data_IF_422564407405
#
_entry.id   IF_422564407405
#
_cell.length_a   1.000
_cell.length_b   1.000
_cell.length_c   1.000
_cell.angle_alpha   90.00
_cell.angle_beta   90.00
_cell.angle_gamma   90.00
#
_symmetry.space_group_name_H-M   'P 1'
#
loop_
_entity.id
_entity.type
_entity.pdbx_description
1 polymer ?
#
# COMPACT_ATOMS: atom_id res chain seq x y z
N UNK A 1 -16.42 10.30 -17.73
CA UNK A 1 -16.84 9.73 -16.47
C UNK A 1 -15.42 9.83 -15.35
N UNK A 2 -15.85 10.64 -14.37
CA UNK A 2 -14.42 11.03 -13.25
C UNK A 2 -14.72 9.63 -12.64
N UNK A 3 -13.71 8.85 -12.82
CA UNK A 3 -13.24 7.61 -12.17
C UNK A 3 -13.01 8.23 -10.37
N UNK A 4 -13.46 7.42 -9.14
CA UNK A 4 -13.35 7.50 -7.72
C UNK A 4 -12.00 6.95 -7.59
N UNK A 5 -11.39 6.53 -8.37
CA UNK A 5 -10.05 5.23 -8.16
C UNK A 5 -8.51 6.95 -8.21
N UNK A 6 -7.93 6.44 -7.09
CA UNK A 6 -6.74 7.53 -6.57
C UNK A 6 -5.44 6.83 -6.56
N UNK A 7 -4.59 7.21 -7.60
CA UNK A 7 -3.31 6.48 -7.51
C UNK A 7 -1.98 7.49 -7.16
N UNK A 8 -0.83 6.47 -5.73
CA UNK A 8 0.26 7.67 -5.70
C UNK A 8 1.23 6.48 -5.68
N UNK A 9 2.92 6.65 -5.82
CA UNK A 9 3.67 5.77 -5.34
C UNK A 9 4.51 6.31 -4.25
N UNK A 10 4.99 5.36 -3.37
CA UNK A 10 6.01 5.56 -2.65
C UNK A 10 6.65 4.57 -2.08
N UNK A 11 8.54 4.98 -2.23
CA UNK A 11 9.61 4.06 -2.54
C UNK A 11 9.25 3.51 -1.05
N UNK A 12 9.58 2.24 -0.50
CA UNK A 12 9.89 1.66 0.84
C UNK A 12 11.59 2.50 0.97
N UNK A 13 11.65 3.01 2.33
CA UNK A 13 13.10 2.81 2.66
C UNK A 13 14.11 1.78 2.60
N UNK A 14 15.19 2.11 1.97
CA UNK A 14 16.10 0.55 1.52
C UNK A 14 16.64 0.00 2.24
N UNK A 15 16.65 0.25 4.09
CA UNK A 15 16.62 -0.83 5.05
C UNK A 15 15.67 -1.78 5.34
N UNK A 16 14.38 -1.09 5.34
CA UNK A 16 12.51 -2.09 5.31
C UNK A 16 12.24 -2.20 3.88
N UNK A 17 12.36 -4.33 4.19
CA UNK A 17 11.31 -5.31 3.54
C UNK A 17 10.21 -4.88 3.70
N UNK A 18 9.05 -4.85 2.71
CA UNK A 18 7.45 -5.53 3.26
C UNK A 18 7.33 -6.55 3.88
N UNK A 19 8.15 -6.86 4.85
CA UNK A 19 7.43 -8.61 5.23
C UNK A 19 6.90 -8.19 6.84
N UNK A 20 6.64 -9.41 7.52
CA UNK A 20 5.31 -9.36 8.80
C UNK A 20 5.27 -8.21 9.06
N UNK A 21 6.48 -7.01 9.85
CA UNK A 21 6.04 -6.53 10.46
C UNK A 21 5.41 -4.61 10.04
N UNK A 22 6.17 -4.64 9.26
CA UNK A 22 6.08 -3.49 8.24
C UNK A 22 4.08 -3.42 7.47
N UNK A 23 4.33 -5.16 7.15
CA UNK A 23 3.41 -5.20 6.09
C UNK A 23 2.01 -5.35 6.90
N UNK A 24 2.38 -5.84 8.33
CA UNK A 24 0.91 -5.60 9.35
C UNK A 24 0.60 -4.29 9.71
N UNK A 25 1.64 -3.15 9.78
CA UNK A 25 1.23 -1.78 9.83
C UNK A 25 0.41 -1.48 8.72
N UNK A 26 1.09 -2.04 7.39
CA UNK A 26 0.39 -1.40 6.29
C UNK A 26 -1.02 -1.64 6.45
N UNK A 27 -1.65 -2.66 6.47
CA UNK A 27 -2.41 -3.56 6.15
C UNK A 27 -3.66 -2.87 7.20
N UNK A 28 -3.20 -2.99 8.22
CA UNK A 28 -4.21 -2.13 9.55
C UNK A 28 -4.35 -1.19 9.42
N UNK A 29 -3.86 -0.27 8.64
CA UNK A 29 -4.09 1.12 8.10
C UNK A 29 -4.95 1.22 6.85
N UNK A 30 -4.41 -0.07 6.14
CA UNK A 30 -5.75 0.08 4.79
C UNK A 30 -6.95 -0.07 5.39
N UNK A 31 -7.16 -1.29 6.37
CA UNK A 31 -8.32 -1.86 6.69
C UNK A 31 -9.18 -0.63 7.65
N UNK A 32 -8.65 0.51 7.72
CA UNK A 32 -9.31 1.78 8.14
C UNK A 32 -10.25 2.39 7.56
N UNK A 33 -10.15 2.21 6.12
CA UNK A 33 -10.68 2.68 5.09
C UNK A 33 -11.83 2.13 4.25
N UNK A 34 -12.94 2.45 3.97
CA UNK A 34 -13.81 2.20 3.73
C UNK A 34 -13.87 1.76 1.80
N UNK A 35 -12.80 2.61 1.27
CA UNK A 35 -12.53 2.25 -0.15
C UNK A 35 -11.83 0.62 -0.44
N UNK A 36 -11.61 0.84 -1.54
CA UNK A 36 -10.86 -0.90 -2.18
C UNK A 36 -9.53 -0.23 -2.24
N UNK A 37 -8.90 -0.56 -1.75
CA UNK A 37 -7.02 -0.44 -1.86
C UNK A 37 -6.32 -1.27 -2.30
N UNK A 38 -5.66 -1.35 -3.59
CA UNK A 38 -4.37 -2.28 -3.80
C UNK A 38 -3.37 -1.85 -3.75
N UNK A 39 -2.00 -2.70 -3.92
CA UNK A 39 -0.78 -2.19 -3.80
C UNK A 39 0.14 -2.92 -4.99
N UNK A 40 0.55 -2.72 -5.95
CA UNK A 40 1.56 -3.12 -6.64
C UNK A 40 2.79 -3.01 -6.38
N UNK A 41 3.52 -4.08 -6.84
CA UNK A 41 4.75 -3.91 -6.50
C UNK A 41 5.52 -5.36 -7.53
N UNK A 42 6.86 -5.12 -8.23
CA UNK A 42 7.34 -6.64 -9.00
C UNK A 42 6.59 -7.21 -9.98
N UNK A 43 5.46 -6.38 -10.82
CA UNK A 43 4.61 -6.76 -11.56
C UNK A 43 3.41 -8.28 -10.71
N UNK A 44 3.47 -7.00 -9.56
CA UNK A 44 2.69 -7.97 -8.78
C UNK A 44 1.45 -7.36 -8.20
N UNK A 45 0.19 -7.77 -7.62
CA UNK A 45 -0.94 -7.07 -7.48
C UNK A 45 -1.34 -7.88 -6.01
N UNK A 46 -1.73 -6.67 -5.27
CA UNK A 46 -2.11 -7.55 -3.57
C UNK A 46 -3.18 -6.07 -3.31
N UNK A 47 -4.40 -6.77 -2.38
CA UNK A 47 -5.23 -6.46 -2.09
C UNK A 47 -4.51 -5.87 -0.93
N UNK A 48 -4.45 -4.66 -0.68
CA UNK A 48 -3.78 -3.95 0.78
C UNK A 48 -4.41 -4.48 2.20
N UNK A 49 -5.35 -4.71 2.14
CA UNK A 49 -6.16 -5.01 3.40
C UNK A 49 -5.65 -6.61 3.51
N UNK A 50 -5.14 -7.35 3.14
CA UNK A 50 -4.83 -8.52 3.15
C UNK A 50 -3.12 -8.46 3.70
N UNK A 51 -2.72 -9.32 4.64
CA UNK A 51 -1.48 -9.66 4.79
C UNK A 51 -0.48 -10.55 4.00
N UNK A 52 -1.55 -11.23 4.33
CA UNK A 52 -0.69 -12.71 3.25
C UNK A 52 -0.44 -12.29 1.56
N UNK A 53 -1.06 -11.56 0.81
CA UNK A 53 -1.11 -10.88 0.10
C UNK A 53 -0.02 -9.98 -0.37
N UNK A 54 0.00 -8.89 0.98
CA UNK A 54 1.24 -7.93 0.83
C UNK A 54 2.02 -8.52 0.90
N UNK A 55 2.61 -9.53 1.78
CA UNK A 55 3.66 -10.21 1.83
C UNK A 55 3.94 -10.84 0.43
N UNK A 56 3.28 -11.33 0.17
CA UNK A 56 3.55 -11.96 -1.02
C UNK A 56 3.93 -11.41 -2.29
N UNK A 57 4.11 -9.76 -2.35
CA UNK A 57 4.65 -9.00 -3.12
C UNK A 57 5.94 -9.40 -3.22
N UNK A 58 6.70 -9.38 -2.01
CA UNK A 58 8.32 -10.14 -2.10
C UNK A 58 8.92 -8.58 -1.92
N UNK A 59 8.65 -7.39 -1.75
CA UNK A 59 8.93 -5.79 -1.86
C UNK A 59 9.94 -5.99 -0.60
N UNK A 60 11.35 -5.40 -1.22
CA UNK A 60 12.29 -4.99 -0.51
C UNK A 60 12.74 -3.69 -0.73
N UNK A 61 13.93 -3.42 0.32
CA UNK A 61 13.68 -2.24 0.86
C UNK A 61 13.99 -1.04 -1.01
N UNK A 62 13.90 0.02 -1.03
CA UNK A 62 14.12 0.79 -2.19
C UNK A 62 12.88 0.45 -3.16
N UNK A 63 12.14 -0.78 -3.06
CA UNK A 63 11.41 -1.17 -4.02
C UNK A 63 9.80 0.05 -3.91
N UNK A 64 9.67 0.66 -4.99
CA UNK A 64 8.40 1.92 -5.42
C UNK A 64 7.35 0.65 -5.37
N UNK A 65 6.03 1.10 -4.40
CA UNK A 65 4.53 0.61 -4.26
C UNK A 65 4.16 1.55 -5.09
N UNK A 66 3.21 1.02 -5.83
CA UNK A 66 1.88 1.88 -6.77
C UNK A 66 0.67 1.57 -5.86
N UNK A 67 -0.07 2.40 -5.36
CA UNK A 67 -0.86 2.39 -4.46
C UNK A 67 -2.07 2.71 -4.88
N UNK A 68 -3.35 2.07 -4.94
CA UNK A 68 -4.33 2.18 -5.60
C UNK A 68 -5.86 2.45 -5.04
N UNK A 69 -6.44 3.36 -5.06
CA UNK A 69 -7.82 3.24 -4.48
C UNK A 69 -9.33 3.37 -5.21
N UNK A 70 -10.50 2.88 -4.63
CA UNK A 70 -11.38 3.25 -5.27
C UNK A 70 -12.96 3.48 -4.09
N UNK A 71 -13.25 4.11 -4.57
CA UNK A 71 -14.41 4.34 -3.49
C UNK A 71 -14.39 5.60 -2.42
N UNK A 72 -15.04 5.16 -1.20
CA UNK A 72 -15.47 6.46 -0.20
C UNK A 72 -14.18 6.44 0.56
N UNK A 73 -13.63 7.69 0.36
CA UNK A 73 -12.06 7.70 1.02
C UNK A 73 -10.56 7.46 0.80
N UNK A 74 -10.99 7.10 -0.51
CA UNK A 74 -9.76 6.41 -1.81
C UNK A 74 -8.63 7.44 -1.89
N UNK A 75 -9.05 8.65 -1.90
CA UNK A 75 -8.25 9.57 -1.75
C UNK A 75 -7.05 10.09 -0.73
N UNK A 76 -7.65 10.21 0.05
CA UNK A 76 -7.05 9.65 2.14
C UNK A 76 -6.42 8.69 2.07
N UNK A 77 -6.88 7.23 1.49
CA UNK A 77 -6.55 6.27 2.02
C UNK A 77 -5.41 6.45 1.08
N UNK A 78 -4.91 6.45 -0.18
CA UNK A 78 -3.71 6.02 -0.70
C UNK A 78 -2.84 7.72 -0.18
N UNK A 79 -3.44 8.54 0.32
CA UNK A 79 -2.01 9.60 0.91
C UNK A 79 -1.67 9.33 2.17
N UNK A 80 -2.89 8.41 3.18
CA UNK A 80 -2.27 8.28 4.24
C UNK A 80 -0.56 6.70 4.26
N UNK A 81 -1.77 6.19 3.11
CA UNK A 81 -0.94 5.13 3.15
C UNK A 81 0.79 4.90 2.37
N UNK A 82 0.87 6.20 1.69
CA UNK A 82 2.01 6.75 0.92
C UNK A 82 2.66 7.07 1.67
N UNK A 83 2.32 8.08 2.69
CA UNK A 83 3.11 8.47 4.07
C UNK A 83 3.34 7.45 5.25
N UNK A 84 2.64 6.40 5.39
CA UNK A 84 3.20 5.31 6.24
C UNK A 84 4.40 4.81 5.47
N UNK A 85 4.49 4.10 3.83
CA UNK A 85 5.06 3.69 3.63
C UNK A 85 6.20 4.10 3.68
N UNK A 86 6.48 5.42 3.28
CA UNK A 86 7.67 6.81 3.53
C UNK A 86 8.26 6.98 4.62
N UNK A 87 7.73 6.66 5.91
CA UNK A 87 8.06 6.68 7.11
C UNK A 87 8.02 5.03 8.06
N UNK A 88 8.25 4.01 7.51
CA UNK A 88 8.50 2.62 7.99
C UNK A 88 9.89 2.50 7.78
N UNK A 89 10.46 2.09 9.12
CA UNK A 89 12.09 2.06 9.44
C UNK A 89 12.01 1.48 10.83
#
# INVERSE_FOLDING_TARGET
MPSSETERRATLPESVPLHARPAGDFVRAAAQFPADISVAANGKRANAKSILEVIGLGAVGGTELELSASGEGAAEAVEHLAALVRSLD
#
